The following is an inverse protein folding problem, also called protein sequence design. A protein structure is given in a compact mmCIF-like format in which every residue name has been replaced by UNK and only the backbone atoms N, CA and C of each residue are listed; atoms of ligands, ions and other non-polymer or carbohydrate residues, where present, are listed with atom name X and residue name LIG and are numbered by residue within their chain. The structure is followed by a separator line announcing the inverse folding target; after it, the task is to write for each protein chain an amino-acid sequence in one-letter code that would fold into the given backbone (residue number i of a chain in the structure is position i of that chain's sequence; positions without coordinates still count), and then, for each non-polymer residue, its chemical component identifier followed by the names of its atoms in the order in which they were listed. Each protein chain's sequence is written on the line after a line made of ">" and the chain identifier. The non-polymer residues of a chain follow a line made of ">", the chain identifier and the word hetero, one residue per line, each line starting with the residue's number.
data_IF_339273837983
#
_entry.id   IF_339273837983
#
_cell.length_a   1.000
_cell.length_b   1.000
_cell.length_c   1.000
_cell.angle_alpha   90.00
_cell.angle_beta   90.00
_cell.angle_gamma   90.00
#
_symmetry.space_group_name_H-M   'P 1'
#
loop_
_entity.id
_entity.type
_entity.pdbx_description
1 polymer ?
#
# COMPACT_ATOMS: atom_id res chain seq x y z
N UNK A 1 8.22 13.00 -4.31
CA UNK A 1 7.04 14.25 -2.74
C UNK A 1 8.31 13.37 -1.95
N UNK A 2 7.82 13.70 -0.71
CA UNK A 2 8.42 13.14 0.49
C UNK A 2 6.66 13.23 1.35
N UNK A 3 6.80 12.00 2.35
CA UNK A 3 5.68 11.87 3.23
C UNK A 3 6.01 13.22 4.44
N UNK A 4 4.83 14.15 4.78
CA UNK A 4 5.07 14.65 5.90
C UNK A 4 5.24 14.09 7.32
N UNK A 5 6.20 14.76 7.99
CA UNK A 5 7.20 14.40 9.25
C UNK A 5 5.99 13.32 10.04
N UNK A 6 5.06 14.28 10.66
CA UNK A 6 3.87 12.90 11.46
C UNK A 6 3.81 11.63 11.12
N UNK A 7 3.16 11.68 9.65
CA UNK A 7 3.32 10.28 9.02
C UNK A 7 4.90 9.40 9.18
N UNK A 8 5.92 10.07 9.09
CA UNK A 8 7.23 9.38 8.70
C UNK A 8 7.34 9.33 10.01
N UNK A 9 7.43 9.60 11.69
CA UNK A 9 7.44 9.52 12.45
C UNK A 9 6.25 8.64 13.59
N UNK A 10 5.33 8.39 13.17
CA UNK A 10 4.32 7.20 13.19
C UNK A 10 5.01 5.95 12.62
N UNK A 11 5.72 6.11 11.63
CA UNK A 11 6.07 4.96 11.04
C UNK A 11 7.13 4.40 11.55
N UNK A 12 7.74 5.41 12.05
CA UNK A 12 9.72 4.61 12.63
C UNK A 12 9.18 4.43 14.10
N UNK A 13 7.93 4.83 15.09
CA UNK A 13 7.44 4.04 16.10
C UNK A 13 6.73 2.85 15.86
N UNK A 14 6.61 2.92 14.54
CA UNK A 14 5.60 1.32 14.22
C UNK A 14 4.00 1.52 14.99
N UNK A 15 3.95 2.95 14.82
CA UNK A 15 2.50 3.09 15.21
C UNK A 15 1.41 3.09 13.48
N UNK A 16 1.52 1.90 12.87
CA UNK A 16 1.39 2.02 11.98
C UNK A 16 -0.40 1.98 11.47
N UNK A 17 -0.98 1.26 12.44
CA UNK A 17 -2.63 1.84 12.39
C UNK A 17 -2.61 3.56 12.06
N UNK A 18 -2.06 3.93 13.33
CA UNK A 18 -2.26 5.61 13.07
C UNK A 18 -1.52 6.49 11.81
N UNK A 19 -0.39 6.13 11.18
CA UNK A 19 -0.23 6.39 9.98
C UNK A 19 -0.81 6.09 9.20
N UNK A 20 -1.60 4.97 8.69
CA UNK A 20 -2.45 4.62 7.64
C UNK A 20 -3.70 5.38 8.29
N UNK A 21 -4.11 6.16 9.20
CA UNK A 21 -5.62 7.17 9.25
C UNK A 21 -5.17 8.22 8.71
N UNK A 22 -3.70 8.76 9.07
CA UNK A 22 -2.82 9.71 8.51
C UNK A 22 -3.59 10.17 7.24
N UNK A 23 -2.64 8.78 6.63
CA UNK A 23 -2.39 8.61 4.95
C UNK A 23 -3.76 8.86 4.68
N UNK A 24 -4.89 8.19 5.09
CA UNK A 24 -6.03 8.30 4.69
C UNK A 24 -6.77 9.62 4.12
N UNK A 25 -6.55 10.25 5.85
CA UNK A 25 -7.09 12.12 5.65
C UNK A 25 -6.48 12.27 4.55
N UNK A 26 -4.50 12.57 3.85
CA UNK A 26 -4.35 12.89 3.14
C UNK A 26 -5.14 13.09 1.46
N UNK A 27 -5.38 11.15 1.66
CA UNK A 27 -6.29 10.57 0.18
C UNK A 27 -7.34 11.66 0.40
N UNK A 28 -8.80 11.74 1.09
CA UNK A 28 -9.84 12.30 1.38
C UNK A 28 -9.98 13.75 0.82
N UNK A 29 -8.55 14.41 1.33
CA UNK A 29 -8.38 16.06 1.27
C UNK A 29 -8.25 16.16 -0.35
N UNK A 30 -8.47 15.72 -1.20
CA UNK A 30 -8.36 15.38 -2.94
C UNK A 30 -6.90 15.13 -3.22
N UNK A 31 -5.97 14.62 -2.54
CA UNK A 31 -4.29 14.51 -3.34
C UNK A 31 -4.39 13.05 -3.92
N UNK A 32 -4.86 12.99 -4.82
CA UNK A 32 -4.72 11.72 -6.04
C UNK A 32 -3.02 11.76 -5.99
N UNK A 33 -2.54 11.32 -5.62
CA UNK A 33 -1.16 11.06 -5.23
C UNK A 33 -0.77 9.72 -5.10
N UNK A 34 0.05 9.28 -6.41
CA UNK A 34 0.34 7.82 -6.17
C UNK A 34 1.45 7.26 -5.22
N UNK A 35 2.18 8.62 -4.55
CA UNK A 35 2.78 8.17 -2.88
C UNK A 35 1.88 7.55 -2.07
N UNK A 36 1.16 8.48 -1.74
CA UNK A 36 -0.08 8.65 -0.90
C UNK A 36 -0.50 7.20 -0.50
N UNK A 37 -0.83 6.52 -1.73
CA UNK A 37 -1.66 5.30 -2.02
C UNK A 37 -0.56 4.08 -1.85
N UNK A 38 0.44 4.13 -2.24
CA UNK A 38 1.94 3.31 -2.27
C UNK A 38 1.88 2.94 -0.61
N UNK A 39 2.25 4.66 -0.47
CA UNK A 39 2.45 4.35 1.49
C UNK A 39 1.59 3.46 2.25
N UNK A 40 0.25 3.92 1.51
CA UNK A 40 -0.75 2.90 2.87
C UNK A 40 -0.37 1.97 2.26
N UNK A 41 -0.53 1.21 1.04
CA UNK A 41 -0.42 -0.07 0.33
C UNK A 41 0.45 -0.76 1.47
N UNK A 42 1.79 -0.26 1.42
CA UNK A 42 2.99 -0.67 2.22
C UNK A 42 3.07 -0.94 3.53
N UNK A 43 2.11 -0.21 4.35
CA UNK A 43 1.31 -0.02 5.91
C UNK A 43 0.64 -1.37 5.87
N UNK A 44 -0.05 -1.47 5.12
CA UNK A 44 -1.72 -2.74 4.95
C UNK A 44 -0.72 -3.77 4.66
N UNK A 45 0.62 -4.13 4.03
CA UNK A 45 1.11 -5.45 3.48
C UNK A 45 1.92 -5.74 4.99
N UNK A 46 2.31 -4.86 5.63
CA UNK A 46 2.96 -4.62 7.02
C UNK A 46 1.91 -5.64 8.01
N UNK A 47 0.65 -5.09 7.84
CA UNK A 47 -0.46 -5.33 8.84
C UNK A 47 -0.87 -7.12 7.97
N UNK A 48 -0.73 -7.62 7.01
CA UNK A 48 -0.81 -8.98 6.16
C UNK A 48 -2.10 -8.56 5.40
N UNK A 49 -2.64 -7.08 5.43
CA UNK A 49 -3.81 -7.08 5.01
C UNK A 49 -3.53 -6.94 3.61
N UNK A 50 -3.36 -8.03 3.09
CA UNK A 50 -2.96 -8.39 1.34
C UNK A 50 -3.72 -7.73 0.49
N UNK A 51 -4.82 -7.80 0.29
CA UNK A 51 -6.22 -7.37 -0.21
C UNK A 51 -6.43 -5.92 -0.03
N UNK A 52 -6.08 -4.81 0.56
CA UNK A 52 -5.79 -3.90 0.82
C UNK A 52 -4.81 -3.16 0.29
N UNK A 53 -3.62 -3.85 0.68
CA UNK A 53 -2.30 -3.08 -0.07
C UNK A 53 -2.58 -3.24 -1.83
N UNK A 54 -2.80 -4.62 -2.15
CA UNK A 54 -3.03 -5.02 -3.62
C UNK A 54 -4.27 -3.55 -4.29
N UNK A 55 -5.18 -3.33 -3.44
CA UNK A 55 -6.25 -2.33 -4.03
C UNK A 55 -4.91 -0.74 -4.02
N UNK A 56 -4.51 -0.08 -2.95
CA UNK A 56 -3.97 0.63 -2.95
C UNK A 56 -2.87 0.62 -3.93
N UNK A 57 -1.76 -0.22 -4.44
CA UNK A 57 -0.93 -0.34 -4.95
C UNK A 57 -1.27 -0.47 -6.54
N UNK A 58 -2.46 -0.96 -6.75
CA UNK A 58 -3.64 -0.92 -7.98
C UNK A 58 -3.88 0.76 -8.23
N UNK A 59 -4.37 1.13 -7.15
CA UNK A 59 -4.39 2.82 -7.42
C UNK A 59 -3.57 3.46 -7.77
N UNK A 60 -2.12 3.26 -7.10
CA UNK A 60 -0.88 4.11 -7.16
C UNK A 60 -0.52 4.08 -8.49
N UNK A 61 -0.43 2.29 -9.32
CA UNK A 61 -0.11 2.26 -10.37
C UNK A 61 -0.86 2.73 -11.96
N UNK A 62 -1.97 2.86 -11.57
CA UNK A 62 -2.95 3.58 -12.31
C UNK A 62 -3.21 4.93 -12.43
N UNK A 63 -2.50 5.54 -11.47
CA UNK A 63 -2.13 7.17 -11.00
C UNK A 63 -0.76 7.62 -11.25
N UNK A 64 0.29 6.85 -11.55
CA UNK A 64 1.54 6.79 -12.08
C UNK A 64 2.33 5.25 -12.07
N UNK A 65 2.33 5.06 -12.91
CA UNK A 65 2.60 3.34 -13.68
C UNK A 65 4.69 3.89 -13.92
N UNK A 66 4.99 4.89 -13.52
CA UNK A 66 6.56 4.60 -13.43
C UNK A 66 6.57 4.46 -12.04
N UNK A 67 5.64 4.45 -10.73
CA UNK A 67 6.12 4.09 -9.28
C UNK A 67 6.25 3.24 -8.84
N UNK A 68 7.39 3.02 -7.88
CA UNK A 68 7.28 1.65 -7.18
C UNK A 68 6.44 0.78 -7.24
N UNK A 69 4.89 1.42 -7.11
CA UNK A 69 3.63 0.52 -6.94
C UNK A 69 3.32 -0.68 -7.88
N UNK A 70 3.86 -0.06 -9.04
CA UNK A 70 3.43 -1.25 -10.59
C UNK A 70 4.33 -2.69 -10.26
N UNK A 71 5.53 -2.41 -9.46
CA UNK A 71 6.60 -3.61 -9.34
C UNK A 71 5.86 -4.27 -7.77
N UNK A 72 5.49 -3.49 -6.94
CA UNK A 72 4.65 -3.96 -5.56
C UNK A 72 3.11 -4.76 -5.83
N UNK A 73 2.45 -4.14 -6.73
CA UNK A 73 1.61 -4.65 -7.63
C UNK A 73 1.85 -6.25 -7.91
N UNK A 74 2.76 -6.34 -9.11
CA UNK A 74 3.03 -7.36 -9.19
C UNK A 74 3.49 -8.68 -8.41
N UNK A 75 4.70 -8.17 -7.54
CA UNK A 75 4.85 -8.90 -6.70
C UNK A 75 3.79 -9.67 -6.08
N UNK A 76 2.98 -8.69 -5.22
CA UNK A 76 1.78 -8.95 -4.21
C UNK A 76 0.93 -9.78 -5.03
N UNK A 77 0.97 -9.81 -6.44
CA UNK A 77 -0.58 -11.07 -7.31
C UNK A 77 -0.13 -11.89 -7.48
N UNK A 78 1.90 -11.67 -7.73
CA UNK A 78 2.46 -13.06 -7.61
C UNK A 78 2.40 -14.39 -6.23
N UNK A 79 2.57 -13.06 -5.30
CA UNK A 79 2.22 -14.04 -3.59
C UNK A 79 0.91 -14.57 -3.86
N UNK A 80 -0.30 -13.29 -4.29
CA UNK A 80 -1.55 -13.92 -4.01
C UNK A 80 -2.06 -15.89 -4.82
N UNK A 81 -1.78 -15.30 -5.91
CA UNK A 81 -1.76 -16.83 -7.05
C UNK A 81 -1.12 -17.99 -6.58
N UNK A 82 0.31 -17.93 -5.77
CA UNK A 82 0.93 -19.03 -5.58
C UNK A 82 0.16 -19.00 -3.91
N UNK A 83 -0.33 -18.46 -3.35
CA UNK A 83 -1.13 -18.79 -1.94
C UNK A 83 -2.40 -19.95 -2.01
N UNK A 84 -3.02 -19.05 -3.51
CA UNK A 84 -4.52 -19.57 -3.86
C UNK A 84 -3.89 -20.85 -4.33
N UNK A 85 -3.39 -21.30 -5.41
CA UNK A 85 -2.44 -22.76 -6.09
C UNK A 85 -2.45 -23.22 -5.30
N UNK A 86 -1.78 -23.14 -3.50
CA UNK A 86 -1.15 -24.17 -2.58
C UNK A 86 -2.77 -24.79 -1.56
N UNK A 87 -4.07 -23.66 -2.14
CA UNK A 87 -4.99 -24.10 -1.70
C UNK A 87 -5.80 -25.12 -2.19
N UNK A 88 -5.56 -25.35 -3.62
CA UNK A 88 -6.04 -26.09 -4.90
C UNK A 88 -5.09 -27.25 -4.86
N UNK A 89 -4.11 -27.65 -4.22
CA UNK A 89 -3.78 -29.29 -4.21
C UNK A 89 -4.43 -30.23 -3.54
N UNK A 90 -4.98 -31.13 -4.02
CA UNK A 90 -6.09 -32.00 -3.79
C UNK A 90 -5.35 -33.48 -3.26
#
# INVERSE_FOLDING_TARGET
>A
MTLPTEITHLIDKNEIEEAIVAITRLIENSHDNACLFFERGRLFWRLERRRDAISDYARAAELDPSSPAAEALEQAMTIMQFYDKSRYNP
#
